data_IF_757898139498
#
_entry.id   IF_757898139498
#
_cell.length_a   1.000
_cell.length_b   1.000
_cell.length_c   1.000
_cell.angle_alpha   90.00
_cell.angle_beta   90.00
_cell.angle_gamma   90.00
#
_symmetry.space_group_name_H-M   'P 1'
#
loop_
_entity.id
_entity.type
_entity.pdbx_description
1 polymer ?
#
# COMPACT_ATOMS: atom_id res chain seq x y z
N UNK A 1 22.96 43.82 -38.65
CA UNK A 1 21.88 44.63 -37.69
C UNK A 1 21.14 45.46 -38.78
N UNK A 2 21.22 46.00 -39.53
CA UNK A 2 21.01 47.27 -40.55
C UNK A 2 19.72 46.87 -41.23
N UNK A 3 20.40 45.71 -42.29
CA UNK A 3 19.77 44.97 -43.16
C UNK A 3 18.54 44.01 -42.77
N UNK A 4 18.75 43.66 -41.25
CA UNK A 4 17.49 42.98 -40.55
C UNK A 4 16.48 44.08 -40.28
N UNK A 5 16.55 45.37 -39.83
CA UNK A 5 15.85 46.31 -39.50
C UNK A 5 15.54 46.94 -40.66
N UNK A 6 15.98 46.85 -41.79
CA UNK A 6 15.75 47.15 -42.54
C UNK A 6 14.54 46.60 -43.56
N UNK A 7 14.39 45.20 -43.25
CA UNK A 7 13.30 44.09 -43.48
C UNK A 7 12.56 43.92 -42.41
N UNK A 8 12.65 44.26 -41.49
CA UNK A 8 12.02 44.09 -39.96
C UNK A 8 11.73 43.25 -39.77
N UNK A 9 13.19 42.35 -39.64
CA UNK A 9 13.11 40.86 -39.52
C UNK A 9 14.13 40.73 -37.78
N UNK A 10 13.39 39.74 -37.03
CA UNK A 10 14.21 39.88 -35.90
C UNK A 10 15.53 38.99 -36.04
N UNK A 11 16.52 39.89 -35.44
CA UNK A 11 18.38 38.96 -35.64
C UNK A 11 17.65 37.43 -34.75
N UNK A 12 18.77 36.81 -35.33
CA UNK A 12 18.77 35.68 -34.90
C UNK A 12 18.86 35.18 -33.46
N UNK A 13 18.67 34.40 -32.61
CA UNK A 13 19.06 34.26 -31.71
C UNK A 13 20.31 33.34 -31.61
N UNK A 14 21.25 34.02 -30.86
CA UNK A 14 22.63 33.23 -30.50
C UNK A 14 22.53 32.25 -29.74
N UNK A 15 22.67 30.71 -30.37
CA UNK A 15 22.40 29.89 -29.86
C UNK A 15 23.86 29.44 -28.75
N UNK A 16 23.94 29.22 -27.56
CA UNK A 16 25.42 29.13 -26.83
C UNK A 16 26.04 27.63 -27.09
N UNK A 17 24.93 26.82 -26.83
CA UNK A 17 25.37 25.47 -26.50
C UNK A 17 24.20 24.88 -27.81
N UNK A 18 24.78 23.48 -28.59
CA UNK A 18 23.80 22.77 -29.15
C UNK A 18 23.57 21.28 -28.80
N UNK A 19 24.36 21.15 -27.99
CA UNK A 19 23.51 19.51 -26.91
C UNK A 19 22.51 20.20 -26.78
N UNK A 20 22.00 18.74 -27.09
CA UNK A 20 20.26 17.96 -26.50
C UNK A 20 20.29 18.25 -25.28
N UNK A 21 19.64 19.66 -24.21
CA UNK A 21 19.29 19.56 -23.18
C UNK A 21 17.53 19.00 -22.84
N UNK A 22 17.47 18.85 -21.64
CA UNK A 22 16.33 18.17 -21.02
C UNK A 22 15.17 18.63 -21.18
N UNK A 23 15.41 19.35 -21.47
CA UNK A 23 14.03 20.54 -21.88
C UNK A 23 13.41 19.97 -23.67
N UNK A 24 14.93 19.58 -24.05
CA UNK A 24 14.52 18.89 -25.54
C UNK A 24 14.03 17.72 -25.72
N UNK A 25 14.13 16.75 -25.13
CA UNK A 25 13.80 15.76 -25.09
C UNK A 25 11.86 15.32 -24.96
N UNK A 26 10.99 14.64 -25.70
CA UNK A 26 10.13 13.83 -25.53
C UNK A 26 10.13 13.10 -24.40
N UNK A 27 9.17 13.70 -23.63
CA UNK A 27 8.55 12.53 -22.33
C UNK A 27 7.10 12.03 -22.28
N UNK A 28 6.64 10.93 -21.61
CA UNK A 28 5.40 10.91 -21.43
C UNK A 28 5.02 10.99 -19.78
N UNK A 29 4.22 12.11 -19.81
CA UNK A 29 3.95 12.09 -18.66
C UNK A 29 3.29 10.72 -18.14
N UNK A 30 3.99 10.01 -16.87
CA UNK A 30 3.99 8.87 -16.36
C UNK A 30 2.84 9.43 -15.22
N UNK A 31 1.68 8.30 -14.91
CA UNK A 31 0.86 8.84 -13.84
C UNK A 31 1.56 8.58 -12.19
N UNK A 32 1.63 9.36 -11.47
CA UNK A 32 2.08 9.04 -10.30
C UNK A 32 1.18 8.21 -9.51
N UNK A 33 2.06 7.62 -8.51
CA UNK A 33 1.08 6.86 -6.83
C UNK A 33 1.09 8.40 -6.19
N UNK A 34 0.06 7.48 -5.19
CA UNK A 34 0.14 8.43 -3.73
C UNK A 34 0.96 6.92 -2.64
N UNK A 35 1.29 8.05 -1.79
CA UNK A 35 1.99 6.82 -0.85
C UNK A 35 1.08 5.60 0.21
N UNK A 36 -0.31 6.36 -0.17
CA UNK A 36 -1.50 5.21 0.67
C UNK A 36 -2.08 4.58 -0.58
N UNK A 37 -1.55 4.13 -1.85
CA UNK A 37 -1.99 3.47 -2.69
C UNK A 37 -1.48 2.08 -2.79
N UNK A 38 -1.98 0.77 -2.62
CA UNK A 38 -1.78 -0.31 -2.69
C UNK A 38 -0.58 -0.91 -3.90
N UNK A 39 0.16 -1.53 -3.34
CA UNK A 39 1.09 -2.60 -3.93
C UNK A 39 0.39 -3.27 -5.31
N UNK A 40 -0.80 -3.69 -5.01
CA UNK A 40 -1.52 -4.20 -6.10
C UNK A 40 -1.90 -2.97 -7.32
N UNK A 41 -2.68 -1.82 -6.60
CA UNK A 41 -2.70 -0.45 -7.58
C UNK A 41 -1.37 -0.51 -8.19
N UNK A 42 -0.11 -0.24 -7.90
CA UNK A 42 0.74 -0.31 -8.46
C UNK A 42 1.34 -1.23 -9.40
N UNK A 43 1.04 -2.41 -9.00
CA UNK A 43 1.02 -3.44 -10.23
C UNK A 43 0.40 -3.31 -11.44
N UNK A 44 -1.05 -3.01 -11.25
CA UNK A 44 -2.01 -2.82 -12.41
C UNK A 44 -2.10 -1.61 -13.10
N UNK A 45 -1.54 -0.99 -12.31
CA UNK A 45 -1.15 0.70 -13.23
C UNK A 45 -0.07 0.80 -13.78
N UNK A 46 1.09 -0.47 -13.96
CA UNK A 46 2.45 -0.43 -14.41
C UNK A 46 1.81 -1.24 -15.71
N UNK A 47 0.88 -2.61 -15.43
CA UNK A 47 0.40 -3.45 -16.47
C UNK A 47 -0.50 -2.24 -17.74
N UNK A 48 -1.62 -2.02 -16.79
CA UNK A 48 -2.15 -0.65 -17.87
C UNK A 48 -1.33 0.26 -18.51
N UNK A 49 -0.75 0.67 -18.30
CA UNK A 49 0.36 1.47 -18.74
C UNK A 49 1.73 1.32 -19.66
N UNK A 50 1.74 0.02 -19.47
CA UNK A 50 3.25 -0.75 -20.24
C UNK A 50 4.84 -0.33 -19.61
N UNK A 51 4.61 -0.02 -18.33
CA UNK A 51 5.48 1.19 -17.58
C UNK A 51 6.07 -0.24 -16.47
N UNK A 52 7.55 -0.10 -15.71
CA UNK A 52 8.43 -1.60 -15.04
C UNK A 52 7.85 -0.52 -13.94
N UNK A 53 8.02 0.96 -13.50
CA UNK A 53 8.35 1.86 -13.00
C UNK A 53 7.50 2.95 -12.70
N UNK A 54 6.90 3.68 -11.83
CA UNK A 54 6.12 4.49 -11.31
C UNK A 54 6.66 5.63 -9.90
N UNK A 55 6.58 6.63 -10.51
CA UNK A 55 7.21 7.45 -9.00
C UNK A 55 5.89 7.59 -8.06
N UNK A 56 6.04 7.66 -6.71
CA UNK A 56 5.37 7.80 -6.30
C UNK A 56 5.45 9.94 -5.58
N UNK A 57 4.62 9.80 -5.48
CA UNK A 57 4.55 11.58 -5.10
C UNK A 57 2.79 11.98 -3.86
N UNK A 58 3.51 12.72 -2.78
CA UNK A 58 2.68 13.45 -1.88
C UNK A 58 1.52 14.01 -2.68
N UNK A 59 0.50 14.10 -1.48
CA UNK A 59 -0.73 15.11 -1.79
C UNK A 59 -0.11 16.46 -2.05
N UNK A 60 0.93 17.21 -1.65
CA UNK A 60 1.62 18.55 -1.89
C UNK A 60 2.38 18.65 -3.44
N UNK A 61 2.53 17.44 -4.25
CA UNK A 61 3.54 16.82 -4.92
C UNK A 61 4.44 16.98 -4.92
N UNK A 62 5.01 16.64 -3.97
CA UNK A 62 6.61 15.86 -3.61
C UNK A 62 6.76 14.55 -4.13
N UNK A 63 8.01 14.62 -5.09
CA UNK A 63 8.57 13.06 -5.32
C UNK A 63 8.74 12.15 -4.01
N UNK A 64 8.36 11.38 -3.53
CA UNK A 64 8.83 10.39 -2.47
C UNK A 64 9.87 9.48 -2.76
N UNK A 65 9.15 8.91 -4.36
CA UNK A 65 10.42 7.82 -3.98
C UNK A 65 9.93 7.00 -5.72
N UNK A 66 9.97 6.25 -5.97
CA UNK A 66 9.52 5.01 -7.21
C UNK A 66 9.48 3.42 -6.53
N UNK A 67 8.16 3.01 -7.44
CA UNK A 67 8.31 1.47 -7.12
C UNK A 67 8.60 0.99 -8.43
N UNK A 68 9.29 -0.27 -8.63
CA UNK A 68 9.49 -0.72 -9.86
C UNK A 68 8.88 -2.42 -9.67
N UNK A 69 8.74 -2.76 -10.34
CA UNK A 69 8.19 -4.40 -10.79
C UNK A 69 8.73 -5.57 -10.14
N UNK A 70 10.38 -4.85 -10.12
CA UNK A 70 11.40 -6.00 -9.80
C UNK A 70 11.05 -5.76 -7.97
N UNK A 71 10.97 -4.31 -7.50
CA UNK A 71 10.51 -4.38 -6.08
C UNK A 71 9.46 -5.17 -5.52
N UNK A 72 8.62 -5.64 -6.22
CA UNK A 72 7.15 -6.01 -5.84
C UNK A 72 7.05 -6.89 -5.92
N UNK A 73 8.16 -7.81 -7.00
CA UNK A 73 8.21 -8.98 -7.29
C UNK A 73 9.29 -9.64 -6.09
N UNK A 74 10.53 -8.97 -5.98
CA UNK A 74 11.13 -9.04 -4.33
C UNK A 74 11.11 -9.56 -3.32
N UNK A 75 9.46 -8.25 -2.77
CA UNK A 75 8.46 -8.44 -1.94
C UNK A 75 7.72 -9.47 -1.66
N UNK A 76 7.53 -9.96 -2.69
CA UNK A 76 6.47 -11.47 -2.70
C UNK A 76 7.19 -12.71 -2.37
N UNK A 77 8.36 -12.75 -3.82
CA UNK A 77 9.11 -13.57 -3.05
C UNK A 77 9.88 -14.19 -1.82
N UNK A 78 10.41 -12.81 -1.20
CA UNK A 78 11.15 -12.84 -0.01
C UNK A 78 10.53 -13.25 1.38
N UNK A 79 8.96 -13.34 1.19
CA UNK A 79 8.14 -13.79 2.18
C UNK A 79 8.42 -13.34 3.66
N UNK A 80 9.28 -11.67 3.67
CA UNK A 80 9.79 -10.99 5.11
C UNK A 80 8.68 -10.17 5.08
N UNK A 81 7.45 -10.43 6.31
CA UNK A 81 6.55 -10.11 6.69
C UNK A 81 6.76 -9.11 7.20
N UNK A 82 7.46 -8.08 7.04
CA UNK A 82 7.88 -6.95 7.63
C UNK A 82 6.99 -6.14 8.22
N UNK A 83 7.28 -5.91 9.87
CA UNK A 83 6.07 -5.11 10.16
C UNK A 83 5.58 -4.17 9.74
N UNK A 84 4.82 -3.96 9.41
CA UNK A 84 3.76 -3.08 8.77
C UNK A 84 3.23 -2.16 9.25
N UNK A 85 2.73 -1.08 9.14
CA UNK A 85 2.22 0.42 9.45
C UNK A 85 0.91 1.05 9.02
N UNK A 86 0.18 0.21 9.21
CA UNK A 86 -1.19 0.85 7.89
C UNK A 86 -1.95 1.58 9.39
N UNK A 87 -2.94 2.54 8.47
CA UNK A 87 -4.05 2.99 9.13
C UNK A 87 -5.52 1.82 8.43
N UNK A 88 -6.30 2.27 9.34
CA UNK A 88 -7.47 1.20 9.56
C UNK A 88 -8.15 1.54 7.62
N UNK A 89 -8.41 3.14 7.93
CA UNK A 89 -8.86 2.90 6.71
C UNK A 89 -8.46 2.65 5.03
N UNK A 90 -7.19 2.69 4.81
CA UNK A 90 -6.07 2.39 4.15
C UNK A 90 -6.62 0.82 3.87
N UNK A 91 -6.78 0.25 4.87
CA UNK A 91 -7.09 -1.20 4.93
C UNK A 91 -8.27 -1.54 4.44
N UNK A 92 -9.39 -1.03 5.16
CA UNK A 92 -10.77 -0.84 4.56
C UNK A 92 -10.96 -0.73 3.31
N UNK A 93 -10.38 0.41 2.77
CA UNK A 93 -10.76 1.06 1.30
C UNK A 93 -9.42 -0.44 0.10
N UNK A 94 -8.62 -0.85 0.96
CA UNK A 94 -8.10 -1.64 -0.11
C UNK A 94 -8.50 -2.93 -0.60
N UNK A 95 -9.20 -3.23 0.75
CA UNK A 95 -9.65 -4.98 1.11
C UNK A 95 -11.34 -4.88 0.90
N UNK A 96 -12.02 -3.85 0.67
CA UNK A 96 -12.83 -3.29 0.56
C UNK A 96 -14.16 -4.25 1.95
N UNK A 97 -13.52 -3.94 3.02
CA UNK A 97 -13.53 -4.39 4.74
C UNK A 97 -14.66 -4.09 5.00
N UNK A 98 -15.67 -4.65 5.58
CA UNK A 98 -16.40 -3.50 6.80
C UNK A 98 -16.20 -3.98 8.08
N UNK A 99 -15.64 -2.99 9.31
CA UNK A 99 -15.30 -3.20 10.54
C UNK A 99 -16.32 -3.26 11.28
N UNK A 100 -16.17 -4.55 11.77
CA UNK A 100 -16.78 -5.51 13.14
C UNK A 100 -16.75 -4.70 14.43
N UNK A 101 -15.37 -4.99 14.33
CA UNK A 101 -15.51 -4.22 16.01
C UNK A 101 -13.85 -3.26 15.84
N UNK A 102 -14.39 -2.16 16.18
CA UNK A 102 -13.29 -1.15 16.02
C UNK A 102 -12.61 -0.85 17.26
N UNK A 103 -11.26 -0.62 17.78
CA UNK A 103 -10.64 -0.49 19.13
C UNK A 103 -9.31 0.35 18.88
N UNK A 104 -9.03 0.66 17.45
CA UNK A 104 -7.88 1.42 16.70
C UNK A 104 -7.79 1.75 15.56
N UNK A 105 -7.03 2.80 15.30
CA UNK A 105 -7.14 3.37 13.91
C UNK A 105 -5.89 3.23 13.10
N UNK A 106 -5.11 3.08 13.48
CA UNK A 106 -3.61 2.63 12.97
C UNK A 106 -2.96 1.27 13.58
N UNK A 107 -2.46 0.45 12.72
CA UNK A 107 -2.04 -1.16 13.26
C UNK A 107 -0.34 -0.99 13.22
N UNK A 108 0.80 -1.31 14.01
CA UNK A 108 1.93 -1.91 13.39
C UNK A 108 2.27 -3.13 13.95
N UNK A 109 2.44 -4.12 13.03
CA UNK A 109 2.82 -5.33 13.57
C UNK A 109 2.95 -6.04 12.07
N UNK A 110 3.54 -7.79 12.42
CA UNK A 110 3.63 -8.22 11.58
C UNK A 110 2.14 -9.43 11.23
N UNK A 111 2.53 -9.53 9.81
CA UNK A 111 0.82 -9.98 8.90
C UNK A 111 1.11 -11.23 9.18
N UNK A 112 0.58 -12.46 9.49
CA UNK A 112 0.28 -13.52 9.68
C UNK A 112 -0.90 -14.01 9.36
N UNK A 113 -1.31 -14.93 8.07
CA UNK A 113 -2.23 -15.92 7.92
C UNK A 113 -2.14 -16.76 8.44
N UNK A 114 -3.06 -17.19 9.19
CA UNK A 114 -3.71 -18.25 9.92
C UNK A 114 -4.09 -19.47 9.24
N UNK A 115 -3.46 -20.28 8.36
CA UNK A 115 -3.78 -21.00 7.66
C UNK A 115 -3.20 -22.77 8.23
N UNK A 116 -2.74 -22.70 9.13
CA UNK A 116 -2.31 -23.82 9.88
C UNK A 116 -2.92 -24.37 11.21
N UNK A 117 -2.93 -25.27 11.48
CA UNK A 117 -3.13 -25.90 12.90
C UNK A 117 -2.84 -25.06 13.86
N UNK A 118 -3.86 -25.61 15.16
CA UNK A 118 -3.81 -24.56 16.27
C UNK A 118 -2.50 -24.78 16.55
N UNK A 119 -1.48 -25.61 17.15
CA UNK A 119 -0.56 -25.83 17.90
C UNK A 119 0.55 -24.61 16.79
N UNK A 120 0.46 -24.71 15.77
CA UNK A 120 1.67 -24.04 14.77
C UNK A 120 1.53 -22.72 14.80
N UNK A 121 -0.28 -22.54 15.04
CA UNK A 121 -0.76 -20.66 15.06
C UNK A 121 -0.01 -20.41 16.45
N UNK A 122 -0.20 -20.95 18.23
CA UNK A 122 0.63 -21.05 18.97
C UNK A 122 1.66 -20.62 19.16
N UNK A 123 2.68 -20.57 18.17
CA UNK A 123 3.77 -20.68 17.93
C UNK A 123 4.30 -19.07 17.14
N UNK A 124 3.45 -18.54 16.34
CA UNK A 124 3.38 -17.94 15.34
C UNK A 124 3.17 -16.55 15.43
N UNK A 125 1.62 -16.80 15.84
CA UNK A 125 1.26 -14.91 16.38
C UNK A 125 1.44 -15.07 17.68
N UNK A 126 1.76 -13.30 17.93
CA UNK A 126 1.77 -12.60 18.96
C UNK A 126 0.87 -11.52 18.87
N UNK A 127 1.00 -10.79 20.50
CA UNK A 127 0.56 -9.71 21.00
C UNK A 127 0.72 -8.63 19.56
N UNK A 128 0.05 -7.97 19.57
CA UNK A 128 0.35 -6.77 18.51
C UNK A 128 0.45 -6.98 17.14
N UNK A 129 0.16 -8.61 16.73
CA UNK A 129 0.49 -9.15 15.14
C UNK A 129 -0.91 -8.51 14.34
N UNK A 130 -1.24 -8.75 12.81
CA UNK A 130 -2.28 -8.13 12.27
C UNK A 130 -2.42 -10.20 11.85
N UNK A 131 -3.40 -10.27 12.20
CA UNK A 131 -3.48 -11.45 11.78
C UNK A 131 -4.71 -11.24 10.35
N UNK A 132 -4.75 -12.79 9.81
CA UNK A 132 -5.59 -13.17 8.71
C UNK A 132 -5.97 -14.55 8.96
N UNK A 133 -7.44 -14.45 9.17
CA UNK A 133 -7.76 -15.83 9.49
C UNK A 133 -9.37 -16.05 8.17
N UNK A 134 -9.79 -17.48 8.00
CA UNK A 134 -11.04 -17.61 7.47
C UNK A 134 -12.44 -17.73 8.58
N UNK A 135 -13.47 -18.70 8.23
CA UNK A 135 -14.40 -18.86 9.39
C UNK A 135 -14.31 -20.05 10.39
N UNK A 136 -12.94 -19.93 10.92
CA UNK A 136 -12.36 -21.03 12.09
C UNK A 136 -13.26 -20.09 13.29
N UNK A 137 -13.88 -20.67 14.09
CA UNK A 137 -14.05 -19.68 15.41
C UNK A 137 -12.89 -20.15 16.36
N UNK A 138 -12.71 -21.35 16.32
CA UNK A 138 -11.33 -21.53 17.34
C UNK A 138 -10.60 -21.04 16.97
N UNK A 139 -9.75 -20.48 15.96
CA UNK A 139 -8.67 -19.69 15.50
C UNK A 139 -9.02 -17.96 15.88
N UNK A 140 -9.96 -17.44 15.57
CA UNK A 140 -10.51 -16.07 16.00
C UNK A 140 -10.47 -16.19 17.30
N UNK A 141 -11.00 -16.68 18.32
CA UNK A 141 -11.01 -16.68 19.47
C UNK A 141 -9.72 -17.01 20.04
N UNK A 142 -8.73 -17.35 19.76
CA UNK A 142 -7.30 -17.64 20.44
C UNK A 142 -6.18 -16.13 19.49
N UNK A 143 -6.71 -15.81 18.23
CA UNK A 143 -6.32 -14.60 17.96
C UNK A 143 -6.96 -13.31 18.74
N UNK A 144 -7.82 -13.22 19.31
CA UNK A 144 -8.63 -12.30 19.97
C UNK A 144 -7.71 -12.31 21.66
N UNK A 145 -7.40 -13.47 21.75
CA UNK A 145 -7.10 -13.48 23.44
C UNK A 145 -5.68 -13.14 23.20
N UNK A 146 -4.73 -13.54 22.28
CA UNK A 146 -3.60 -13.74 22.61
C UNK A 146 -3.52 -11.57 22.38
N UNK A 147 -4.10 -10.92 21.87
CA UNK A 147 -4.28 -9.44 22.06
C UNK A 147 -3.64 -8.80 20.42
N UNK A 148 -4.36 -9.57 19.61
CA UNK A 148 -3.85 -9.19 18.13
C UNK A 148 -3.83 -7.97 17.97
N UNK A 149 -3.17 -6.48 17.04
CA UNK A 149 -3.55 -5.68 16.71
C UNK A 149 -5.24 -5.37 15.71
N UNK A 150 -4.71 -6.31 14.92
CA UNK A 150 -5.89 -6.34 14.20
C UNK A 150 -6.34 -7.47 13.31
N UNK A 151 -7.36 -7.98 13.46
CA UNK A 151 -7.73 -9.35 13.39
C UNK A 151 -8.37 -9.06 11.80
N UNK A 152 -8.08 -9.58 10.57
CA UNK A 152 -9.13 -9.46 9.63
C UNK A 152 -9.66 -10.91 8.98
N UNK A 153 -11.12 -10.84 9.01
CA UNK A 153 -11.77 -12.00 9.16
C UNK A 153 -11.81 -12.54 7.21
N UNK A 154 -12.07 -13.12 6.67
CA UNK A 154 -12.08 -13.31 4.65
C UNK A 154 -12.81 -14.20 5.18
N UNK A 155 -13.82 -14.33 3.73
CA UNK A 155 -14.81 -15.33 3.49
C UNK A 155 -16.32 -14.73 4.11
N UNK A 156 -16.49 -13.38 4.42
CA UNK A 156 -17.35 -12.48 5.10
C UNK A 156 -18.14 -13.19 5.96
N UNK A 157 -17.25 -13.54 6.52
CA UNK A 157 -17.46 -14.37 8.52
C UNK A 157 -17.58 -13.31 9.20
N UNK A 158 -18.83 -13.58 10.18
CA UNK A 158 -19.26 -12.77 11.26
C UNK A 158 -18.73 -13.21 12.26
N UNK A 159 -18.56 -12.21 13.46
CA UNK A 159 -18.87 -12.67 14.96
C UNK A 159 -20.15 -12.72 15.34
N UNK A 160 -19.77 -13.51 16.36
CA UNK A 160 -21.11 -13.52 17.33
C UNK A 160 -20.93 -12.55 18.54
N UNK A 161 -21.76 -12.76 19.14
CA UNK A 161 -21.98 -11.31 20.41
C UNK A 161 -20.81 -11.73 21.45
N UNK A 162 -20.62 -12.52 21.71
CA UNK A 162 -19.32 -13.61 22.48
C UNK A 162 -18.29 -13.27 21.77
N UNK A 163 -17.99 -13.50 20.86
CA UNK A 163 -15.88 -13.29 20.29
C UNK A 163 -16.34 -11.71 20.33
N UNK A 164 -17.45 -10.81 19.94
CA UNK A 164 -17.73 -9.41 19.76
C UNK A 164 -17.20 -8.92 20.91
N UNK A 165 -17.83 -9.08 22.23
CA UNK A 165 -17.62 -8.48 23.21
C UNK A 165 -16.06 -8.64 24.04
N UNK A 166 -15.75 -9.83 23.96
CA UNK A 166 -14.48 -10.57 23.86
C UNK A 166 -13.56 -9.64 23.04
N UNK A 167 -13.28 -9.21 21.94
CA UNK A 167 -12.60 -8.42 21.15
C UNK A 167 -12.75 -6.83 21.32
N UNK A 168 -13.93 -6.47 21.70
CA UNK A 168 -13.55 -5.26 22.43
C UNK A 168 -13.17 -5.08 23.61
N UNK A 169 -13.23 -6.70 24.57
CA UNK A 169 -12.41 -5.92 26.05
C UNK A 169 -11.00 -6.49 25.90
N UNK A 170 -10.75 -7.33 25.00
CA UNK A 170 -9.15 -7.31 24.55
C UNK A 170 -8.80 -6.18 23.93
N UNK A 171 -9.63 -5.07 23.80
CA UNK A 171 -9.21 -4.05 22.29
C UNK A 171 -8.34 -4.56 20.77
N UNK A 172 -9.11 -5.65 20.67
CA UNK A 172 -8.81 -6.17 18.91
C UNK A 172 -9.79 -5.45 18.33
N UNK A 173 -9.38 -4.68 17.17
CA UNK A 173 -9.91 -4.53 16.00
C UNK A 173 -10.16 -5.79 14.84
N UNK A 174 -11.22 -5.51 14.69
CA UNK A 174 -12.06 -7.11 13.66
C UNK A 174 -12.50 -6.25 12.21
N UNK A 175 -12.09 -6.47 11.16
CA UNK A 175 -12.82 -6.39 9.88
C UNK A 175 -13.01 -7.40 9.43
N UNK A 176 -13.89 -7.42 8.14
CA UNK A 176 -14.41 -8.75 7.54
C UNK A 176 -14.70 -8.49 5.94
#
# INVERSE_FOLDING_TARGET
QYALDYFGVKAPEVIEDVKIQVKDLSYDKVKSLKPSDSVLNAYNTMIEKGTKTLPVVSADGKFQGIITMVEIAKSLMYQHFRRVNIPLENVCYNLKGEVLVKCGDSFSGRVTTLSYGIEEIMNLLGEGDIAIVGNRYDIIEYAIDTKVALLILTGKAQLNEELTALAKANGVTVIS
#
